data_IF_535949168350
#
_entry.id   IF_535949168350
#
_cell.length_a   1.000
_cell.length_b   1.000
_cell.length_c   1.000
_cell.angle_alpha   90.00
_cell.angle_beta   90.00
_cell.angle_gamma   90.00
#
_symmetry.space_group_name_H-M   'P 1'
#
loop_
_entity.id
_entity.type
_entity.pdbx_description
1 polymer ?
#
# COMPACT_ATOMS: atom_id res chain seq x y z
N UNK A 1 11.07 -23.72 -21.51
CA UNK A 1 10.78 -22.58 -20.65
C UNK A 1 9.23 -22.38 -21.33
N UNK A 2 8.26 -22.42 -19.77
CA UNK A 2 6.76 -22.00 -19.99
C UNK A 2 6.74 -20.08 -19.99
N UNK A 3 7.22 -19.93 -19.21
CA UNK A 3 7.39 -17.76 -19.26
C UNK A 3 8.95 -17.33 -19.52
N UNK A 4 8.81 -16.16 -19.58
CA UNK A 4 9.98 -15.84 -19.73
C UNK A 4 9.65 -14.27 -19.50
N UNK A 5 10.09 -13.67 -18.26
CA UNK A 5 9.91 -12.39 -17.85
C UNK A 5 11.00 -11.22 -18.25
N UNK A 6 10.95 -10.38 -18.54
CA UNK A 6 12.24 -9.57 -19.11
C UNK A 6 11.60 -7.97 -18.64
N UNK A 7 12.83 -7.31 -17.63
CA UNK A 7 12.27 -6.37 -17.07
C UNK A 7 13.33 -4.95 -18.36
N UNK A 8 12.81 -4.23 -18.13
CA UNK A 8 13.50 -2.70 -18.89
C UNK A 8 14.88 -2.05 -17.54
N UNK A 9 15.31 -1.17 -17.94
CA UNK A 9 16.63 -0.94 -17.73
C UNK A 9 16.62 0.51 -16.55
N UNK A 10 16.98 0.37 -15.89
CA UNK A 10 17.11 1.33 -14.56
C UNK A 10 18.07 1.71 -14.66
N UNK A 11 17.99 3.54 -15.02
CA UNK A 11 18.73 4.17 -15.51
C UNK A 11 18.87 5.46 -14.25
N UNK A 12 20.50 6.06 -14.33
CA UNK A 12 20.72 7.50 -13.62
C UNK A 12 19.41 8.12 -13.95
N UNK A 13 18.95 9.39 -13.16
CA UNK A 13 18.09 10.62 -13.00
C UNK A 13 18.49 11.40 -14.13
N UNK A 14 19.34 11.52 -14.77
CA UNK A 14 19.63 12.12 -15.94
C UNK A 14 19.28 11.09 -16.93
N UNK A 15 18.87 10.19 -17.01
CA UNK A 15 18.63 9.09 -17.85
C UNK A 15 19.63 8.77 -18.72
N UNK A 16 20.57 8.42 -18.19
CA UNK A 16 21.90 7.97 -18.72
C UNK A 16 22.26 6.54 -18.00
N UNK A 17 22.99 5.81 -18.04
CA UNK A 17 23.55 4.72 -17.95
C UNK A 17 23.92 4.65 -16.34
N UNK A 18 23.62 3.77 -15.10
CA UNK A 18 24.47 4.24 -13.86
C UNK A 18 25.84 3.63 -13.58
N UNK A 19 26.94 4.47 -13.39
CA UNK A 19 27.92 4.06 -13.16
C UNK A 19 28.61 4.25 -11.71
N UNK A 20 29.38 3.37 -11.54
CA UNK A 20 30.41 3.33 -10.06
C UNK A 20 31.31 4.21 -9.93
N UNK A 21 32.09 4.80 -11.30
CA UNK A 21 32.89 5.64 -11.74
C UNK A 21 32.51 6.87 -11.27
N UNK A 22 31.36 7.19 -12.52
CA UNK A 22 30.73 8.62 -12.34
C UNK A 22 29.87 8.76 -11.13
N UNK A 23 29.91 8.07 -10.17
CA UNK A 23 28.43 7.94 -9.19
C UNK A 23 27.36 8.80 -9.25
N UNK A 24 26.78 8.61 -10.35
CA UNK A 24 25.84 9.41 -10.88
C UNK A 24 24.16 8.58 -10.30
N UNK A 25 24.41 7.94 -9.34
CA UNK A 25 23.00 6.97 -8.49
C UNK A 25 23.58 7.41 -7.34
N UNK A 26 22.22 7.12 -6.23
CA UNK A 26 22.23 7.29 -4.95
C UNK A 26 22.56 6.23 -4.50
N UNK A 27 23.46 5.76 -3.37
CA UNK A 27 23.68 4.20 -3.40
C UNK A 27 22.76 3.76 -2.63
N UNK A 28 22.00 2.25 -3.02
CA UNK A 28 21.16 1.35 -2.65
C UNK A 28 20.89 1.19 -1.43
N UNK A 29 22.04 1.12 -0.61
CA UNK A 29 21.81 1.07 0.72
C UNK A 29 21.67 1.95 1.66
N UNK A 30 22.08 3.14 1.35
CA UNK A 30 21.52 4.30 1.77
C UNK A 30 19.99 4.97 1.79
N UNK A 31 19.36 4.41 0.57
CA UNK A 31 18.44 4.47 0.11
C UNK A 31 17.12 3.66 0.96
N UNK A 32 18.09 2.32 1.25
CA UNK A 32 16.95 1.25 1.86
C UNK A 32 17.04 1.79 3.56
N UNK A 33 18.08 2.17 3.76
CA UNK A 33 18.53 2.57 5.45
C UNK A 33 17.36 3.55 5.81
N UNK A 34 17.46 4.80 4.91
CA UNK A 34 16.36 5.89 4.72
C UNK A 34 14.98 5.63 4.46
N UNK A 35 14.17 4.85 3.54
CA UNK A 35 13.02 4.97 3.02
C UNK A 35 12.62 3.33 3.32
N UNK A 36 13.41 1.96 3.46
CA UNK A 36 13.22 0.66 4.11
C UNK A 36 13.23 0.17 2.50
N UNK A 37 13.16 -1.51 2.50
CA UNK A 37 13.44 -2.15 1.43
C UNK A 37 12.26 -1.85 1.14
N UNK A 38 10.68 -2.05 1.38
CA UNK A 38 9.43 -1.81 0.80
C UNK A 38 8.99 -1.22 0.06
N UNK A 39 9.67 0.39 0.26
CA UNK A 39 9.13 1.79 -0.41
C UNK A 39 9.79 1.32 -1.55
N UNK A 40 11.23 0.74 -1.72
CA UNK A 40 11.94 0.74 -2.47
C UNK A 40 11.58 0.01 -3.49
N UNK A 41 11.12 -1.36 -3.70
CA UNK A 41 10.58 -2.74 -4.07
C UNK A 41 9.20 -2.06 -4.69
N UNK A 42 8.23 -1.51 -4.08
CA UNK A 42 7.33 -0.99 -4.23
C UNK A 42 7.30 -0.14 -5.69
N UNK A 43 8.20 0.84 -5.75
CA UNK A 43 8.55 2.28 -6.11
C UNK A 43 9.21 1.04 -7.91
N UNK A 44 10.09 0.11 -7.21
CA UNK A 44 10.82 -0.46 -8.78
C UNK A 44 9.42 -1.61 -9.25
N UNK A 45 8.74 -2.08 -8.58
CA UNK A 45 7.79 -2.91 -9.16
C UNK A 45 6.59 -2.32 -9.91
N UNK A 46 5.98 -1.06 -9.61
CA UNK A 46 4.81 -0.50 -9.97
C UNK A 46 5.34 0.21 -10.85
N UNK A 47 6.27 0.81 -11.19
CA UNK A 47 7.28 1.51 -12.69
C UNK A 47 6.85 1.07 -14.04
N UNK A 48 7.34 1.49 -15.30
CA UNK A 48 7.32 0.81 -15.90
C UNK A 48 8.36 -0.20 -16.75
N UNK A 49 9.63 0.28 -15.71
CA UNK A 49 10.53 -1.30 -15.58
C UNK A 49 10.03 -2.63 -15.97
N UNK A 50 8.51 -2.66 -15.27
CA UNK A 50 7.91 -3.99 -15.23
C UNK A 50 7.54 -4.37 -16.70
N UNK A 51 7.12 -3.41 -17.49
CA UNK A 51 6.83 -3.76 -19.00
C UNK A 51 7.90 -2.96 -20.27
N UNK A 52 9.18 -3.34 -19.57
CA UNK A 52 10.37 -3.74 -20.70
C UNK A 52 10.89 -1.91 -20.69
N UNK A 53 10.16 -1.39 -20.44
CA UNK A 53 10.71 0.27 -20.66
C UNK A 53 11.56 0.69 -19.69
N UNK A 54 12.37 1.68 -19.68
CA UNK A 54 13.36 2.44 -18.97
C UNK A 54 12.59 3.12 -17.88
N UNK A 55 13.49 3.42 -16.77
CA UNK A 55 12.97 4.18 -15.92
C UNK A 55 14.30 4.88 -15.52
N UNK A 56 14.12 6.17 -15.01
CA UNK A 56 14.87 6.88 -14.90
C UNK A 56 14.72 7.10 -12.86
N UNK A 57 15.59 6.61 -12.42
CA UNK A 57 15.82 6.30 -10.73
C UNK A 57 16.04 7.62 -10.27
N UNK A 58 15.03 7.73 -8.91
CA UNK A 58 14.96 9.07 -8.55
C UNK A 58 14.59 8.46 -6.93
N UNK A 59 15.36 9.17 -6.25
CA UNK A 59 15.23 9.07 -4.65
C UNK A 59 14.11 9.65 -4.03
N UNK A 60 13.86 10.63 -5.18
CA UNK A 60 12.28 11.61 -4.44
C UNK A 60 11.40 10.87 -4.67
N UNK A 61 11.19 9.74 -6.05
CA UNK A 61 10.01 8.27 -6.26
C UNK A 61 9.85 7.46 -5.18
N UNK A 62 11.32 7.50 -4.72
CA UNK A 62 11.09 6.09 -3.43
C UNK A 62 10.73 6.88 -2.61
N UNK A 63 10.57 8.21 -2.03
CA UNK A 63 10.49 8.81 -0.57
C UNK A 63 8.43 8.72 -0.92
N UNK A 64 8.18 9.10 -2.64
CA UNK A 64 6.87 9.30 -2.35
C UNK A 64 6.00 8.09 -2.18
N UNK A 65 6.96 7.12 -2.94
CA UNK A 65 6.17 5.86 -2.32
C UNK A 65 6.53 5.01 -0.97
N UNK A 66 7.18 5.52 -0.57
CA UNK A 66 7.06 5.31 1.11
C UNK A 66 6.47 6.26 1.87
N UNK A 67 6.48 7.44 1.78
CA UNK A 67 5.02 8.47 2.14
C UNK A 67 3.28 7.55 1.96
N UNK A 68 3.37 7.35 0.98
CA UNK A 68 1.75 7.03 0.02
C UNK A 68 1.53 5.73 0.57
N UNK A 69 2.29 4.86 1.07
CA UNK A 69 2.12 3.34 0.86
C UNK A 69 2.35 2.99 2.48
N UNK A 70 4.00 3.25 2.67
CA UNK A 70 4.47 2.64 4.28
C UNK A 70 4.09 3.69 5.22
N UNK A 71 4.04 4.71 5.27
CA UNK A 71 3.90 5.86 6.31
C UNK A 71 2.68 5.77 6.46
N UNK A 72 1.92 6.23 5.46
CA UNK A 72 0.14 6.20 4.95
C UNK A 72 -0.88 4.56 6.06
N UNK A 73 0.13 3.69 5.48
CA UNK A 73 -0.71 2.40 6.13
C UNK A 73 -0.31 2.39 7.69
N UNK A 74 0.96 2.87 7.90
CA UNK A 74 1.35 2.99 9.41
C UNK A 74 1.08 3.99 10.33
N UNK A 75 0.49 4.89 9.48
CA UNK A 75 -0.36 5.90 10.50
C UNK A 75 -2.52 5.36 10.22
N UNK A 76 -2.82 4.87 9.47
CA UNK A 76 -4.22 3.98 9.37
C UNK A 76 -3.57 2.90 10.98
N UNK A 77 -2.75 1.88 10.88
CA UNK A 77 -2.40 1.18 11.91
C UNK A 77 -2.34 1.84 13.30
N UNK A 78 -1.10 3.17 13.60
CA UNK A 78 -1.50 3.55 14.91
C UNK A 78 -2.50 3.99 14.82
N UNK A 79 -3.64 5.01 14.31
CA UNK A 79 -4.72 4.81 14.43
C UNK A 79 -6.18 4.25 15.40
N UNK A 80 -5.54 2.67 14.57
CA UNK A 80 -5.83 1.47 14.83
C UNK A 80 -5.69 0.93 16.27
N UNK A 81 -4.42 1.15 16.59
CA UNK A 81 -4.44 0.78 18.12
C UNK A 81 -4.39 1.85 19.27
N UNK A 82 -4.60 3.12 19.35
CA UNK A 82 -5.17 3.97 19.82
C UNK A 82 -6.21 4.06 19.68
N UNK A 83 -7.54 3.15 19.03
CA UNK A 83 -8.61 3.00 20.20
C UNK A 83 -8.90 1.46 20.29
N UNK A 84 -7.90 0.41 20.07
CA UNK A 84 -7.69 -0.89 20.08
C UNK A 84 -7.79 -1.42 21.97
N UNK A 85 -7.32 -0.40 22.43
CA UNK A 85 -6.13 -0.69 23.87
C UNK A 85 -7.25 -1.41 24.64
N UNK A 86 -8.78 -0.99 24.58
CA UNK A 86 -10.11 -1.41 26.03
C UNK A 86 -10.52 -2.82 25.18
N UNK A 87 -10.26 -3.27 23.87
CA UNK A 87 -11.24 -4.57 23.67
C UNK A 87 -10.24 -5.49 23.30
N UNK A 88 -9.88 -6.27 24.40
CA UNK A 88 -8.85 -7.55 23.60
C UNK A 88 -9.75 -8.74 23.22
N UNK A 89 -10.96 -8.34 23.11
CA UNK A 89 -12.07 -9.83 22.68
C UNK A 89 -12.79 -8.93 21.90
N UNK A 90 -12.83 -8.73 20.58
CA UNK A 90 -13.82 -8.30 19.86
C UNK A 90 -14.63 -8.92 19.64
N UNK A 91 -15.50 -9.42 19.88
CA UNK A 91 -16.49 -10.81 20.04
C UNK A 91 -17.67 -10.43 18.94
N UNK A 92 -17.38 -8.87 17.91
CA UNK A 92 -18.44 -9.10 17.05
C UNK A 92 -17.48 -8.85 15.70
N UNK A 93 -18.01 -9.93 14.76
CA UNK A 93 -17.86 -9.89 13.49
C UNK A 93 -17.82 -9.39 12.87
N UNK A 94 -16.99 -8.57 12.05
CA UNK A 94 -16.73 -7.28 10.96
C UNK A 94 -18.50 -7.56 9.76
N UNK A 95 -18.76 -9.12 9.45
CA UNK A 95 -19.69 -9.56 8.90
C UNK A 95 -21.13 -9.09 9.30
N UNK A 96 -21.07 -8.59 10.79
CA UNK A 96 -22.48 -8.34 11.19
C UNK A 96 -23.25 -6.46 10.65
N UNK A 97 -21.88 -5.98 10.31
CA UNK A 97 -22.25 -4.61 10.39
C UNK A 97 -22.84 -3.72 9.26
N UNK A 98 -24.19 -3.64 9.86
CA UNK A 98 -25.15 -2.57 8.47
C UNK A 98 -24.52 -1.67 8.21
N UNK A 99 -23.62 -0.96 8.56
CA UNK A 99 -23.27 0.18 8.34
C UNK A 99 -22.40 0.47 6.35
N UNK A 100 -23.23 1.71 5.73
CA UNK A 100 -22.72 1.47 4.50
C UNK A 100 -20.42 1.68 4.22
N UNK A 101 -20.27 2.38 4.68
CA UNK A 101 -18.72 2.70 4.58
C UNK A 101 -18.22 1.17 5.23
N UNK A 102 -18.49 0.46 5.99
CA UNK A 102 -17.77 -1.07 6.47
C UNK A 102 -17.91 -1.69 5.26
N UNK A 103 -19.07 -2.13 4.96
CA UNK A 103 -19.58 -2.60 3.60
C UNK A 103 -18.76 -2.34 2.36
N UNK A 104 -18.96 -0.90 2.01
CA UNK A 104 -18.00 -0.44 0.83
C UNK A 104 -16.11 -0.80 1.09
N UNK A 105 -15.77 -0.22 1.92
CA UNK A 105 -14.24 -1.01 2.32
C UNK A 105 -13.97 -2.26 2.16
N UNK A 106 -14.94 -3.29 2.95
CA UNK A 106 -14.58 -4.62 2.41
C UNK A 106 -15.01 -5.20 1.09
N UNK A 107 -16.16 -4.14 0.53
CA UNK A 107 -16.33 -4.60 -1.25
C UNK A 107 -14.88 -4.37 -1.80
N UNK A 108 -14.40 -3.05 -1.49
CA UNK A 108 -12.96 -2.36 -1.80
C UNK A 108 -11.77 -3.24 -1.49
N UNK A 109 -12.04 -4.09 -0.90
CA UNK A 109 -10.74 -5.36 -0.25
C UNK A 109 -10.46 -6.39 -0.99
N UNK A 110 -12.26 -6.87 -1.50
CA UNK A 110 -12.29 -8.22 -1.69
C UNK A 110 -11.95 -7.36 -3.64
N UNK A 111 -12.24 -6.54 -3.79
CA UNK A 111 -11.91 -6.23 -5.90
C UNK A 111 -10.90 -6.36 -5.47
N UNK A 112 -9.97 -5.49 -4.56
CA UNK A 112 -8.70 -5.54 -4.63
C UNK A 112 -7.88 -6.49 -4.51
N UNK A 113 -8.22 -7.92 -3.78
CA UNK A 113 -8.11 -9.44 -3.87
C UNK A 113 -7.83 -9.70 -4.72
N UNK A 114 -9.32 -9.74 -5.52
CA UNK A 114 -9.39 -10.36 -6.92
C UNK A 114 -8.48 -9.69 -8.40
N UNK A 115 -8.16 -8.61 -8.30
CA UNK A 115 -7.56 -7.93 -9.34
C UNK A 115 -6.03 -8.42 -9.05
N UNK A 116 -5.37 -7.92 -8.20
CA UNK A 116 -4.29 -8.37 -7.75
C UNK A 116 -3.63 -9.44 -7.85
N UNK A 117 -4.81 -10.76 -7.53
CA UNK A 117 -4.42 -12.19 -7.70
C UNK A 117 -4.47 -12.60 -9.64
N UNK A 118 -5.54 -12.14 -9.95
CA UNK A 118 -5.23 -12.36 -11.34
C UNK A 118 -4.12 -11.59 -12.17
N UNK A 119 -3.79 -10.47 -11.61
CA UNK A 119 -2.46 -9.82 -12.37
C UNK A 119 -1.04 -10.62 -11.99
N UNK A 120 -0.76 -10.88 -10.62
CA UNK A 120 -0.14 -11.89 -10.67
C UNK A 120 -0.07 -12.86 -10.97
N UNK A 121 -0.87 -13.44 -11.35
CA UNK A 121 -0.97 -15.15 -11.25
C UNK A 121 -0.51 -15.51 -13.53
N UNK A 122 -0.87 -13.51 -14.34
CA UNK A 122 -0.53 -12.92 -15.33
C UNK A 122 0.92 -12.58 -15.72
N UNK A 123 1.90 -13.08 -14.21
CA UNK A 123 2.85 -11.63 -14.01
C UNK A 123 2.91 -10.56 -14.36
N UNK A 124 2.06 -9.63 -14.24
CA UNK A 124 1.59 -8.43 -14.44
C UNK A 124 1.47 -7.64 -13.10
N UNK A 125 2.96 -7.63 -12.54
CA UNK A 125 3.65 -6.94 -11.47
C UNK A 125 2.85 -5.60 -11.36
N UNK A 126 3.41 -4.51 -12.38
CA UNK A 126 2.80 -3.04 -12.24
C UNK A 126 1.77 -3.13 -12.03
N UNK A 127 0.54 -3.86 -13.11
CA UNK A 127 -0.91 -3.74 -12.75
C UNK A 127 -1.48 -4.58 -11.65
N UNK A 128 -0.71 -5.31 -10.97
CA UNK A 128 -1.30 -5.83 -9.60
C UNK A 128 -0.56 -4.73 -8.72
N UNK A 129 0.66 -4.21 -9.02
CA UNK A 129 0.82 -3.06 -7.95
C UNK A 129 -0.12 -1.63 -7.73
N UNK A 130 -0.38 -1.21 -8.78
CA UNK A 130 -0.76 -0.27 -8.85
C UNK A 130 -2.38 0.18 -8.03
N UNK A 131 -3.27 -0.95 -8.06
CA UNK A 131 -4.58 -0.80 -7.60
C UNK A 131 -4.46 -0.34 -5.77
N UNK A 132 -3.34 -1.32 -5.25
CA UNK A 132 -2.85 -1.11 -4.19
C UNK A 132 -2.64 0.49 -3.64
N UNK A 133 -2.05 1.31 -4.50
CA UNK A 133 -1.86 2.33 -3.59
C UNK A 133 -3.76 3.09 -4.13
N UNK A 134 -4.10 3.18 -4.68
CA UNK A 134 -5.10 3.50 -4.69
C UNK A 134 -6.35 3.12 -3.47
N UNK A 135 -6.28 1.59 -3.41
CA UNK A 135 -6.98 0.96 -1.89
C UNK A 135 -6.53 1.91 -0.62
N UNK A 136 -5.04 1.74 -0.57
CA UNK A 136 -4.83 2.60 0.82
C UNK A 136 -5.32 4.48 0.73
N UNK A 137 -5.38 4.87 -0.17
CA UNK A 137 -5.86 6.34 -0.23
C UNK A 137 -7.41 6.37 0.28
N UNK A 138 -8.22 5.40 -0.34
CA UNK A 138 -9.31 4.86 -0.28
C UNK A 138 -10.05 4.23 1.45
N UNK A 139 -9.10 3.71 2.10
CA UNK A 139 -8.73 3.19 3.23
C UNK A 139 -8.67 4.72 4.03
N UNK A 140 -7.04 5.09 4.53
CA UNK A 140 -7.04 6.26 5.24
C UNK A 140 -8.15 7.72 4.88
N UNK A 141 -8.18 7.94 3.51
CA UNK A 141 -8.71 9.02 3.25
C UNK A 141 -10.37 9.17 3.51
N UNK A 142 -10.67 8.23 3.26
CA UNK A 142 -12.18 8.06 2.97
C UNK A 142 -12.72 7.23 4.36
N UNK A 143 -12.36 5.72 4.35
CA UNK A 143 -13.05 4.82 5.35
C UNK A 143 -12.41 5.59 6.86
N UNK A 144 -11.29 5.83 6.86
CA UNK A 144 -10.69 6.03 8.73
C UNK A 144 -11.18 7.46 8.67
N UNK A 145 -10.88 8.56 7.83
CA UNK A 145 -11.19 9.59 8.03
C UNK A 145 -12.93 9.99 8.18
N UNK A 146 -13.56 9.39 7.80
CA UNK A 146 -15.38 9.32 8.05
C UNK A 146 -15.74 8.69 8.97
N UNK A 147 -15.10 7.60 9.31
CA UNK A 147 -15.39 6.91 10.68
C UNK A 147 -14.88 7.39 11.80
N UNK A 148 -14.09 8.52 11.89
CA UNK A 148 -13.24 8.83 12.96
C UNK A 148 -14.50 9.05 14.25
N UNK A 149 -16.10 9.87 13.64
CA UNK A 149 -16.34 9.80 14.89
C UNK A 149 -16.86 9.00 15.65
N UNK A 150 -17.34 7.27 14.31
CA UNK A 150 -17.24 6.45 15.41
C UNK A 150 -16.69 5.59 16.40
N UNK A 151 -15.02 5.84 15.99
CA UNK A 151 -14.02 5.45 17.01
C UNK A 151 -13.70 5.72 18.04
N UNK A 152 -14.57 7.14 18.46
CA UNK A 152 -14.84 8.12 19.57
C UNK A 152 -15.62 8.24 20.52
N UNK A 153 -17.06 7.29 19.39
CA UNK A 153 -18.37 7.88 20.03
C UNK A 153 -18.88 7.01 21.05
N UNK A 154 -19.48 7.57 21.40
CA UNK A 154 -20.12 6.57 22.94
C UNK A 154 -21.47 5.44 22.55
N UNK A 155 -21.17 4.82 21.38
CA UNK A 155 -21.84 3.59 21.06
C UNK A 155 -21.42 2.64 20.46
N UNK A 156 -20.94 1.75 21.48
CA UNK A 156 -19.67 0.81 21.81
C UNK A 156 -19.97 -0.27 20.91
N UNK A 157 -21.61 -0.24 20.34
CA UNK A 157 -21.35 -1.61 19.35
C UNK A 157 -20.92 -1.07 17.66
N UNK A 158 -21.42 -0.30 17.46
CA UNK A 158 -20.78 0.42 16.19
C UNK A 158 -19.46 1.13 16.39
N UNK A 159 -18.88 1.42 17.34
CA UNK A 159 -17.48 1.42 17.31
C UNK A 159 -16.71 0.09 17.29
N UNK A 160 -17.27 -0.95 18.06
CA UNK A 160 -16.58 -2.89 18.05
C UNK A 160 -16.99 -2.81 16.61
N UNK A 161 -17.94 -2.72 16.05
CA UNK A 161 -18.08 -2.93 14.59
C UNK A 161 -16.99 -2.45 13.71
N UNK A 162 -16.91 -1.22 13.48
CA UNK A 162 -16.00 -0.30 12.91
C UNK A 162 -14.45 -1.03 13.02
N UNK A 163 -14.07 -1.00 14.39
CA UNK A 163 -12.56 -1.80 15.05
C UNK A 163 -12.58 -2.97 14.13
N UNK A 164 -12.95 -3.98 13.91
CA UNK A 164 -13.24 -5.37 13.65
C UNK A 164 -13.49 -5.31 12.08
N UNK A 165 -13.72 -3.82 11.40
CA UNK A 165 -14.17 -3.87 10.28
C UNK A 165 -12.65 -3.20 10.10
N UNK A 166 -11.91 -2.50 10.52
CA UNK A 166 -10.64 -1.90 10.43
C UNK A 166 -9.08 -2.85 10.47
N UNK A 167 -9.56 -3.80 11.59
CA UNK A 167 -8.79 -4.89 11.54
C UNK A 167 -8.91 -5.94 10.16
N UNK A 168 -10.13 -5.97 9.71
CA UNK A 168 -9.80 -7.00 8.50
C UNK A 168 -9.32 -6.10 7.34
N UNK A 169 -9.35 -5.35 7.01
CA UNK A 169 -9.05 -4.21 5.81
C UNK A 169 -7.78 -3.95 6.17
#
# INVERSE_FOLDING_TARGET
FKNVIVNGIVLAEDGKKMSKRLKNYPDPLEVLEKYGADAMRYYLVSSPVMYSEGLNFSEAGVREMYNKVVNTLWNVYSFYEMFNTDYTDLENDYTDSSNVLDKWILAKLQILIQDVTSAMNEYKLAEASRPILDFIDDLSTWYVRRSRDRFKGDDVEDRQLALATLREV
#
